data_IF_843595877710
#
_entry.id   IF_843595877710
#
_cell.length_a   1.000
_cell.length_b   1.000
_cell.length_c   1.000
_cell.angle_alpha   90.00
_cell.angle_beta   90.00
_cell.angle_gamma   90.00
#
_symmetry.space_group_name_H-M   'P 1'
#
loop_
_entity.id
_entity.type
_entity.pdbx_description
1 polymer ?
#
# COMPACT_ATOMS: atom_id res chain seq x y z
N UNK A 1 -8.65 21.73 23.33
CA UNK A 1 -7.84 21.47 22.42
C UNK A 1 -6.93 20.35 22.15
N UNK A 2 -7.02 18.64 22.20
CA UNK A 2 -6.55 17.98 22.03
C UNK A 2 -5.08 18.00 20.85
N UNK A 3 -4.36 18.21 21.05
CA UNK A 3 -3.27 17.71 20.09
C UNK A 3 -2.75 16.47 19.46
N UNK A 4 -3.65 16.08 18.80
CA UNK A 4 -3.23 14.42 18.43
C UNK A 4 -2.44 14.70 17.22
N UNK A 5 -1.27 15.09 17.54
CA UNK A 5 -0.15 15.21 16.15
C UNK A 5 0.87 14.09 16.57
N UNK A 6 0.47 13.00 17.24
CA UNK A 6 1.61 12.08 17.52
C UNK A 6 1.35 10.95 16.60
N UNK A 7 0.34 10.73 15.83
CA UNK A 7 -0.39 9.61 15.31
C UNK A 7 -0.38 9.59 13.90
N UNK A 8 -0.15 10.37 13.35
CA UNK A 8 0.01 10.77 11.91
C UNK A 8 0.69 9.98 10.84
N UNK A 9 0.43 8.72 9.88
CA UNK A 9 1.72 8.48 9.56
C UNK A 9 1.19 8.25 7.81
N UNK A 10 1.93 8.31 7.27
CA UNK A 10 2.18 7.78 5.59
C UNK A 10 1.75 6.72 5.07
N UNK A 11 1.22 6.93 4.05
CA UNK A 11 0.68 5.58 3.44
C UNK A 11 2.25 4.56 2.73
N UNK A 12 3.13 5.20 2.55
CA UNK A 12 4.54 4.66 2.43
C UNK A 12 5.38 4.07 3.59
N UNK A 13 4.75 5.23 4.41
CA UNK A 13 5.64 5.15 6.12
C UNK A 13 4.96 3.86 6.97
N UNK A 14 3.57 3.58 6.72
CA UNK A 14 2.79 2.60 7.13
C UNK A 14 3.26 1.21 6.33
N UNK A 15 3.09 1.13 5.50
CA UNK A 15 3.45 -0.19 4.29
C UNK A 15 5.41 -0.88 4.96
N UNK A 16 6.02 0.56 4.85
CA UNK A 16 7.30 0.03 5.35
C UNK A 16 7.74 -0.34 7.02
N UNK A 17 6.91 -0.38 7.75
CA UNK A 17 6.75 -0.26 9.32
C UNK A 17 6.11 -1.65 9.78
N UNK A 18 4.79 -2.11 8.50
CA UNK A 18 3.94 -3.32 8.70
C UNK A 18 4.41 -4.49 7.89
N UNK A 19 5.43 -4.12 6.57
CA UNK A 19 6.39 -5.01 6.33
C UNK A 19 7.96 -5.23 7.10
N UNK A 20 8.10 -4.61 8.02
CA UNK A 20 9.07 -5.02 8.93
C UNK A 20 8.95 -5.87 9.93
N UNK A 21 7.28 -5.80 10.11
CA UNK A 21 6.29 -6.76 11.25
C UNK A 21 5.95 -7.81 10.38
N UNK A 22 6.29 -7.88 9.32
CA UNK A 22 5.12 -9.29 8.53
C UNK A 22 6.23 -9.61 7.57
N UNK A 23 7.36 -9.57 7.56
CA UNK A 23 8.41 -10.20 6.30
C UNK A 23 8.13 -11.19 5.39
N UNK A 24 7.70 -11.80 6.26
CA UNK A 24 6.76 -13.49 5.14
C UNK A 24 6.01 -13.22 4.24
N UNK A 25 5.25 -11.95 3.87
CA UNK A 25 4.09 -11.99 3.33
C UNK A 25 5.27 -10.52 2.15
N UNK A 26 4.56 -10.39 0.75
CA UNK A 26 5.19 -9.32 -0.20
C UNK A 26 4.75 -8.15 0.30
N UNK A 27 5.32 -7.16 -0.32
CA UNK A 27 5.23 -5.79 -0.07
C UNK A 27 3.96 -5.34 -0.89
N UNK A 28 3.84 -5.25 -1.87
CA UNK A 28 2.31 -5.58 -3.00
C UNK A 28 1.55 -5.90 -2.32
N UNK A 29 1.53 -7.09 -1.66
CA UNK A 29 0.38 -7.70 -0.76
C UNK A 29 -0.24 -6.47 0.37
N UNK A 30 0.76 -6.38 0.90
CA UNK A 30 0.51 -5.26 2.50
C UNK A 30 0.09 -3.83 1.47
N UNK A 31 0.71 -3.30 0.80
CA UNK A 31 0.41 -1.99 -0.45
C UNK A 31 -1.24 -2.61 -1.00
N UNK A 32 -1.50 -3.59 -1.23
CA UNK A 32 -3.01 -3.68 -1.45
C UNK A 32 -4.01 -4.28 -0.27
N UNK A 33 -3.49 -4.57 0.80
CA UNK A 33 -4.29 -4.38 2.21
C UNK A 33 -4.64 -3.27 2.77
N UNK A 34 -3.71 -2.40 2.80
CA UNK A 34 -3.71 -1.11 2.85
C UNK A 34 -5.11 -0.50 2.07
N UNK A 35 -4.61 -0.12 1.03
CA UNK A 35 -5.65 0.24 0.06
C UNK A 35 -7.04 -0.44 -0.11
N UNK A 36 -7.54 -1.94 0.61
CA UNK A 36 -8.88 -2.26 1.08
C UNK A 36 -9.42 -1.78 2.02
N UNK A 37 -8.11 -2.01 3.22
CA UNK A 37 -8.63 -1.37 4.39
C UNK A 37 -9.18 0.57 4.32
N UNK A 38 -8.64 1.31 3.28
CA UNK A 38 -9.07 2.10 3.36
C UNK A 38 -10.61 2.77 2.07
N UNK A 39 -10.65 1.46 1.45
CA UNK A 39 -12.13 1.49 0.81
C UNK A 39 -13.16 0.91 1.62
N UNK A 40 -12.84 -0.45 2.35
CA UNK A 40 -13.68 -0.71 3.44
C UNK A 40 -14.17 0.34 4.50
N UNK A 41 -13.29 1.29 4.70
CA UNK A 41 -13.52 2.50 5.44
C UNK A 41 -12.81 2.16 6.90
N UNK A 42 -11.89 1.30 7.49
CA UNK A 42 -11.53 1.30 8.23
C UNK A 42 -10.02 2.00 8.68
N UNK A 43 -9.80 2.36 7.26
CA UNK A 43 -8.66 3.60 7.39
C UNK A 43 -9.01 4.88 6.64
N UNK A 44 -8.59 5.59 7.26
CA UNK A 44 -8.95 7.17 6.61
C UNK A 44 -7.72 8.06 5.83
N UNK A 45 -8.23 8.82 5.14
CA UNK A 45 -7.01 9.73 4.76
C UNK A 45 -7.06 11.32 5.25
N UNK A 46 -6.41 11.72 5.73
CA UNK A 46 -6.03 12.97 6.52
C UNK A 46 -5.22 13.90 5.47
N UNK A 47 -5.34 14.71 4.88
CA UNK A 47 -4.86 15.62 3.89
C UNK A 47 -4.40 17.00 4.97
N UNK A 48 -2.64 17.00 4.54
CA UNK A 48 -2.51 18.27 5.03
C UNK A 48 -2.09 18.96 3.97
N UNK A 49 -2.42 20.46 3.92
CA UNK A 49 -2.25 21.56 2.75
C UNK A 49 -1.22 22.45 3.34
N UNK A 50 0.08 22.16 2.43
CA UNK A 50 1.08 22.99 2.57
C UNK A 50 1.14 23.91 1.44
N UNK A 51 1.93 25.16 1.68
CA UNK A 51 2.34 25.49 0.39
C UNK A 51 2.62 25.49 -0.80
N UNK A 52 3.19 23.88 -0.49
CA UNK A 52 4.00 23.60 -2.28
C UNK A 52 3.50 22.21 -2.04
N UNK A 53 2.91 21.66 -1.30
CA UNK A 53 2.28 20.37 -1.39
C UNK A 53 1.27 20.29 -0.56
N UNK A 54 0.06 19.02 -0.86
CA UNK A 54 -0.81 18.19 -0.13
C UNK A 54 -0.09 16.97 0.15
N UNK A 55 -0.20 16.41 1.53
CA UNK A 55 0.57 15.24 1.95
C UNK A 55 -0.88 14.67 2.49
N UNK A 56 -0.92 13.63 2.18
CA UNK A 56 -2.07 12.56 2.64
C UNK A 56 -1.06 11.48 3.51
N UNK A 57 -1.67 12.13 4.88
CA UNK A 57 -1.61 10.98 5.75
C UNK A 57 -2.95 9.67 6.23
N UNK A 58 -2.60 9.10 6.87
CA UNK A 58 -3.63 7.61 6.86
C UNK A 58 -3.44 7.25 8.22
N UNK A 59 -5.27 7.39 8.74
CA UNK A 59 -5.56 7.56 10.31
C UNK A 59 -6.42 6.66 10.34
N UNK A 60 -6.64 5.83 11.57
CA UNK A 60 -7.82 4.96 11.82
C UNK A 60 -9.29 5.60 11.90
N UNK A 61 -10.16 5.51 11.11
CA UNK A 61 -11.18 5.93 10.78
C UNK A 61 -12.54 4.94 11.83
N UNK A 62 -13.26 5.87 12.52
CA UNK A 62 -14.62 4.95 13.33
C UNK A 62 -14.87 3.96 13.73
N UNK A 63 -15.39 3.59 12.35
CA UNK A 63 -15.35 2.11 11.96
C UNK A 63 -14.41 0.95 12.74
N UNK A 64 -13.14 1.39 13.00
CA UNK A 64 -11.82 0.76 13.63
C UNK A 64 -11.86 0.55 15.20
N UNK A 65 -12.03 2.09 15.15
CA UNK A 65 -11.93 2.13 16.96
C UNK A 65 -13.73 2.23 17.43
N UNK A 66 -14.56 1.75 16.60
CA UNK A 66 -15.59 1.36 16.81
C UNK A 66 -15.54 -0.66 17.22
N UNK A 67 -14.42 -1.08 16.32
CA UNK A 67 -14.60 -2.18 15.79
C UNK A 67 -13.34 -2.90 17.15
N UNK A 68 -12.04 -1.91 17.34
CA UNK A 68 -11.82 -2.78 18.42
C UNK A 68 -11.98 -2.98 19.96
N UNK A 69 -13.59 -2.80 19.83
CA UNK A 69 -14.45 -2.63 21.42
C UNK A 69 -14.98 -4.41 21.01
N UNK A 70 -15.00 -4.53 19.85
CA UNK A 70 -15.59 -6.29 19.38
C UNK A 70 -14.84 -7.41 19.14
N UNK A 71 -14.67 -7.63 19.47
CA UNK A 71 -13.96 -9.40 19.64
C UNK A 71 -13.79 -10.40 18.44
N UNK A 72 -15.01 -10.30 17.50
CA UNK A 72 -15.45 -10.99 16.80
C UNK A 72 -15.37 -11.23 15.64
N UNK A 73 -14.86 -9.70 15.05
CA UNK A 73 -14.70 -9.80 13.78
C UNK A 73 -13.50 -9.77 12.92
N UNK A 74 -14.06 -10.56 11.43
CA UNK A 74 -13.14 -11.05 10.64
C UNK A 74 -13.11 -10.35 9.07
N UNK A 75 -12.25 -9.98 8.99
CA UNK A 75 -11.93 -8.68 7.78
C UNK A 75 -11.35 -10.14 6.88
N UNK A 76 -12.35 -10.33 5.69
CA UNK A 76 -11.54 -11.16 4.69
C UNK A 76 -11.17 -10.35 3.41
N UNK A 77 -9.87 -11.22 3.02
CA UNK A 77 -9.46 -10.22 1.92
C UNK A 77 -8.91 -11.56 0.53
N UNK A 78 -10.05 -11.64 -0.68
CA UNK A 78 -9.32 -12.52 -1.44
C UNK A 78 -7.91 -12.12 -1.97
N UNK A 79 -6.97 -12.36 -2.04
CA UNK A 79 -5.77 -12.64 -2.53
C UNK A 79 -5.65 -13.20 -4.06
N UNK A 80 -5.67 -12.35 -4.53
CA UNK A 80 -5.50 -12.48 -6.22
C UNK A 80 -4.35 -13.14 -6.10
N UNK A 81 -4.21 -14.62 -7.02
CA UNK A 81 -3.00 -15.08 -7.39
C UNK A 81 -1.80 -14.72 -8.17
N UNK A 82 -2.06 -13.71 -8.47
CA UNK A 82 -1.23 -12.86 -9.63
C UNK A 82 -0.34 -12.10 -8.88
N UNK A 83 -0.75 -11.51 -7.21
CA UNK A 83 -0.18 -11.33 -6.76
C UNK A 83 1.43 -12.29 -5.63
N UNK A 84 0.86 -13.31 -5.56
CA UNK A 84 1.49 -14.56 -5.30
C UNK A 84 3.31 -14.51 -6.12
N UNK A 85 4.02 -13.53 -6.05
CA UNK A 85 5.03 -12.88 -6.80
C UNK A 85 6.11 -14.27 -5.91
N UNK A 86 6.39 -15.14 -6.08
CA UNK A 86 7.05 -16.35 -5.91
C UNK A 86 8.26 -16.17 -6.88
N UNK A 87 9.80 -14.70 -6.00
CA UNK A 87 10.52 -14.43 -7.00
C UNK A 87 10.56 -13.84 -7.88
N UNK A 88 10.72 -12.40 -7.96
CA UNK A 88 12.10 -11.24 -8.92
C UNK A 88 11.84 -10.31 -8.28
N UNK A 89 12.89 -10.08 -7.38
CA UNK A 89 12.84 -8.59 -6.68
C UNK A 89 13.48 -7.44 -7.91
N UNK A 90 12.23 -7.26 -8.72
CA UNK A 90 12.66 -5.67 -9.58
C UNK A 90 13.05 -4.71 -8.39
N UNK A 91 14.74 -4.47 -8.49
CA UNK A 91 14.83 -2.96 -7.90
C UNK A 91 14.38 -2.02 -8.63
N UNK A 92 13.35 -1.30 -7.59
CA UNK A 92 12.95 -0.17 -8.21
C UNK A 92 13.90 1.29 -7.50
N UNK A 93 14.43 1.61 -8.92
CA UNK A 93 15.23 2.42 -8.88
C UNK A 93 14.40 3.71 -8.78
N UNK A 94 13.87 4.61 -8.08
CA UNK A 94 13.60 6.07 -8.00
C UNK A 94 14.07 6.80 -8.50
N UNK A 95 14.33 7.05 -9.85
CA UNK A 95 14.61 7.60 -11.05
C UNK A 95 13.81 7.52 -12.24
N UNK A 96 12.99 8.03 -13.08
CA UNK A 96 11.87 7.79 -14.33
C UNK A 96 13.02 7.27 -15.32
N UNK A 97 12.62 6.09 -15.84
CA UNK A 97 12.50 5.27 -16.83
C UNK A 97 12.67 6.16 -18.06
N UNK A 98 13.65 6.48 -18.67
CA UNK A 98 13.89 7.10 -20.29
C UNK A 98 13.14 5.87 -20.84
N UNK A 99 11.47 6.27 -21.77
CA UNK A 99 11.05 5.45 -22.26
C UNK A 99 12.24 5.12 -24.10
N UNK A 100 12.73 4.55 -24.03
CA UNK A 100 13.33 4.24 -25.52
C UNK A 100 12.05 3.61 -26.29
N UNK A 101 11.36 3.65 -27.38
CA UNK A 101 10.81 3.65 -28.19
C UNK A 101 11.75 2.09 -29.25
N UNK A 102 12.01 1.17 -28.77
CA UNK A 102 12.31 -0.23 -29.59
C UNK A 102 11.40 -0.76 -30.12
N UNK A 103 10.57 -0.53 -31.46
CA UNK A 103 9.85 -0.89 -32.14
C UNK A 103 10.93 -2.08 -33.11
N UNK A 104 11.07 -3.29 -32.49
CA UNK A 104 11.49 -4.71 -33.38
C UNK A 104 10.72 -6.09 -33.61
N UNK A 105 9.79 -6.33 -34.03
CA UNK A 105 9.10 -7.35 -34.32
C UNK A 105 9.48 -8.66 -33.71
N UNK A 106 8.30 -9.83 -33.18
CA UNK A 106 8.64 -10.99 -33.08
C UNK A 106 9.14 -11.58 -34.38
N UNK A 107 9.95 -12.31 -34.32
CA UNK A 107 10.18 -13.28 -35.43
C UNK A 107 11.00 -14.65 -34.76
N UNK A 108 10.04 -15.97 -34.40
CA UNK A 108 10.45 -16.97 -33.95
C UNK A 108 10.76 -17.72 -34.93
N UNK A 109 11.97 -17.82 -35.36
CA UNK A 109 12.19 -19.02 -36.03
C UNK A 109 11.93 -20.17 -35.87
N UNK A 110 11.25 -21.43 -35.85
CA UNK A 110 11.21 -22.69 -35.32
C UNK A 110 12.27 -23.41 -35.85
N UNK A 111 13.32 -24.73 -35.36
CA UNK A 111 14.36 -25.53 -35.90
C UNK A 111 14.04 -26.58 -34.71
#
# INVERSE_FOLDING_TARGET
AQKTDNNRITGMKLVELTWKKFSSVSRELIELLVAKLILDGYLKEDFHFTPYSIISYVVPDEKSIAMENRSDHRITFSIPSKLICSGKTVTFSRKRPLIIDDDDDDVIMLR
#
